data_IF_854677422803
#
_entry.id   IF_854677422803
#
_cell.length_a   1.000
_cell.length_b   1.000
_cell.length_c   1.000
_cell.angle_alpha   90.00
_cell.angle_beta   90.00
_cell.angle_gamma   90.00
#
_symmetry.space_group_name_H-M   'P 1'
#
loop_
_entity.id
_entity.type
_entity.pdbx_description
1 polymer ?
#
# COMPACT_ATOMS: atom_id res chain seq x y z
N UNK A 1 8.32 -1.47 10.75
CA UNK A 1 6.80 -1.33 10.38
C UNK A 1 5.73 -2.01 10.29
N UNK A 2 4.64 -1.68 10.51
CA UNK A 2 3.90 -2.56 11.18
C UNK A 2 3.10 -3.25 9.80
N UNK A 3 2.93 -4.85 10.19
CA UNK A 3 2.38 -5.75 9.10
C UNK A 3 1.56 -5.17 7.91
N UNK A 4 1.00 -4.75 7.99
CA UNK A 4 -0.23 -4.32 6.94
C UNK A 4 0.19 -3.11 5.82
N UNK A 5 1.51 -1.89 6.44
CA UNK A 5 1.71 -0.85 5.95
C UNK A 5 3.32 -1.36 5.40
N UNK A 6 3.57 -2.72 5.86
CA UNK A 6 4.94 -3.44 5.29
C UNK A 6 4.27 -3.82 4.17
N UNK A 7 3.28 -4.50 4.41
CA UNK A 7 2.36 -5.35 3.29
C UNK A 7 2.31 -4.51 1.67
N UNK A 8 1.57 -3.46 2.09
CA UNK A 8 1.52 -2.00 1.00
C UNK A 8 2.89 -1.68 0.26
N UNK A 9 3.75 -0.81 1.09
CA UNK A 9 5.25 -1.29 0.81
C UNK A 9 5.83 -2.31 -0.43
N UNK A 10 5.71 -3.00 0.08
CA UNK A 10 5.78 -4.79 -0.96
C UNK A 10 5.28 -4.63 -1.90
N UNK A 11 4.04 -3.89 -2.48
CA UNK A 11 3.22 -4.03 -3.71
C UNK A 11 3.51 -2.76 -4.43
N UNK A 12 4.42 -2.35 -3.72
CA UNK A 12 4.87 -0.94 -4.72
C UNK A 12 3.96 0.08 -3.86
N UNK A 13 2.86 0.27 -3.19
CA UNK A 13 2.35 2.12 -2.40
C UNK A 13 3.50 2.68 -2.03
N UNK A 14 3.04 3.78 -2.17
CA UNK A 14 4.10 5.14 -1.98
C UNK A 14 3.63 6.02 -0.85
N UNK A 15 4.26 6.50 0.23
CA UNK A 15 3.63 7.10 1.39
C UNK A 15 3.50 9.22 0.38
N UNK A 16 2.54 9.18 1.06
CA UNK A 16 2.22 10.66 -0.22
C UNK A 16 2.16 11.89 0.80
N UNK A 17 2.52 11.69 1.99
CA UNK A 17 2.50 13.02 2.65
C UNK A 17 2.95 12.35 4.81
N UNK A 18 3.38 13.06 5.34
CA UNK A 18 2.83 12.90 6.72
C UNK A 18 1.98 12.37 7.10
N UNK A 19 2.05 12.04 8.72
CA UNK A 19 0.86 10.84 8.65
C UNK A 19 0.10 11.99 9.50
N UNK A 20 -1.30 11.82 9.17
CA UNK A 20 -2.04 12.15 10.40
C UNK A 20 -2.55 12.04 11.40
N UNK A 21 -2.47 12.82 12.47
CA UNK A 21 -2.36 12.22 14.11
C UNK A 21 -3.74 12.44 14.23
N UNK A 22 -4.73 11.73 15.08
CA UNK A 22 -6.06 11.09 15.75
C UNK A 22 -5.65 11.14 16.99
N UNK A 23 -5.82 12.32 17.63
CA UNK A 23 -5.56 12.15 19.22
C UNK A 23 -6.69 11.67 20.06
N UNK A 24 -7.80 11.49 19.70
CA UNK A 24 -9.14 11.02 19.86
C UNK A 24 -8.97 9.13 19.91
N UNK A 25 -8.42 8.70 19.48
CA UNK A 25 -8.06 7.41 18.89
C UNK A 25 -6.52 6.75 19.32
N UNK A 26 -5.67 8.01 19.47
CA UNK A 26 -4.09 7.99 20.11
C UNK A 26 -3.32 7.14 18.70
N UNK A 27 -3.69 7.23 17.21
CA UNK A 27 -3.32 6.81 16.21
C UNK A 27 -2.99 7.90 15.44
N UNK A 28 -2.21 7.36 13.78
CA UNK A 28 -1.58 8.23 12.81
C UNK A 28 -1.84 7.42 11.76
N UNK A 29 -2.63 8.15 10.92
CA UNK A 29 -2.78 7.76 9.54
C UNK A 29 -1.76 8.37 8.68
N UNK A 30 -1.68 7.36 7.70
CA UNK A 30 -0.71 7.59 6.49
C UNK A 30 -1.33 7.53 5.65
N UNK A 31 -1.62 8.70 4.42
CA UNK A 31 -1.84 8.77 2.76
C UNK A 31 -0.84 7.65 2.77
N UNK A 32 -1.52 6.45 1.77
CA UNK A 32 -0.73 5.75 0.97
C UNK A 32 -1.35 5.51 -0.59
N UNK A 33 -0.59 5.24 -1.50
CA UNK A 33 -1.51 5.31 -3.19
C UNK A 33 -0.59 4.25 -3.73
N UNK A 34 -1.39 3.06 -3.98
CA UNK A 34 -1.09 1.93 -4.54
C UNK A 34 -1.19 2.54 -6.34
N UNK A 35 -0.43 2.24 -6.88
CA UNK A 35 -0.64 2.41 -8.54
C UNK A 35 -0.34 0.86 -8.98
N UNK A 36 -1.97 0.19 -9.42
CA UNK A 36 -1.80 -1.29 -10.05
C UNK A 36 -1.05 -1.14 -11.43
N UNK A 37 -0.80 0.14 -12.11
CA UNK A 37 0.06 0.30 -13.66
C UNK A 37 1.66 -0.34 -12.70
N UNK A 38 2.24 0.32 -11.34
CA UNK A 38 3.42 -0.02 -11.36
C UNK A 38 3.37 -1.30 -10.23
N UNK A 39 2.83 -1.83 -9.72
CA UNK A 39 2.41 -3.26 -9.38
C UNK A 39 3.56 -3.84 -10.05
N UNK A 40 4.28 -4.46 -8.75
CA UNK A 40 5.11 -5.67 -9.04
C UNK A 40 4.12 -6.62 -9.74
N UNK A 41 4.52 -7.37 -11.09
CA UNK A 41 4.07 -8.17 -11.61
C UNK A 41 3.36 -9.42 -11.41
N UNK A 42 4.35 -10.26 -10.33
CA UNK A 42 4.36 -11.59 -9.27
C UNK A 42 2.80 -11.01 -8.55
N UNK A 43 2.26 -9.89 -7.96
CA UNK A 43 1.52 -9.09 -7.08
C UNK A 43 0.04 -9.37 -8.18
N UNK A 44 0.36 -8.71 -9.27
CA UNK A 44 -0.67 -8.33 -10.42
C UNK A 44 -1.11 -9.89 -10.85
N UNK A 45 -0.42 -11.25 -11.00
CA UNK A 45 -0.82 -12.41 -11.20
C UNK A 45 -1.65 -12.84 -10.02
N UNK A 46 -0.80 -12.70 -8.85
CA UNK A 46 -1.60 -13.31 -7.44
C UNK A 46 -2.75 -12.91 -7.07
N UNK A 47 -3.04 -11.82 -6.84
CA UNK A 47 -4.09 -10.94 -6.44
C UNK A 47 -5.48 -10.22 -7.82
N UNK A 48 -5.11 -10.18 -8.76
CA UNK A 48 -5.72 -9.32 -9.98
C UNK A 48 -5.58 -10.54 -10.96
N UNK A 49 -5.07 -11.35 -11.22
CA UNK A 49 -4.87 -12.70 -12.08
C UNK A 49 -4.87 -11.71 -13.92
N UNK A 50 -4.07 -10.35 -13.88
CA UNK A 50 -4.02 -9.91 -14.94
C UNK A 50 -2.94 -10.38 -16.04
N UNK A 51 -2.14 -11.44 -15.63
CA UNK A 51 -0.75 -11.28 -16.35
C UNK A 51 -1.15 -13.12 -17.42
N UNK A 52 -2.23 -13.85 -17.27
CA UNK A 52 -2.26 -14.84 -17.81
C UNK A 52 -2.96 -14.94 -18.94
N UNK A 53 -2.68 -13.67 -19.40
CA UNK A 53 -3.29 -13.32 -21.61
C UNK A 53 -1.95 -13.27 -21.96
#
# INVERSE_FOLDING_TARGET
LPALLRGYLRLGARVCGPPAHDPEFGVADFFVLLSVRDMNPRYLRHFLGLLDQ
#
